data_IF_250338162567
#
_entry.id   IF_250338162567
#
_cell.length_a   1.000
_cell.length_b   1.000
_cell.length_c   1.000
_cell.angle_alpha   90.00
_cell.angle_beta   90.00
_cell.angle_gamma   90.00
#
_symmetry.space_group_name_H-M   'P 1'
#
loop_
_entity.id
_entity.type
_entity.pdbx_description
1 polymer ?
#
# COMPACT_ATOMS: atom_id res chain seq x y z
N UNK A 1 -12.27 14.45 -12.67
CA UNK A 1 -12.73 12.85 -13.07
C UNK A 1 -12.82 12.51 -14.77
N UNK A 2 -13.48 13.71 -15.21
CA UNK A 2 -13.98 13.50 -16.73
C UNK A 2 -12.70 13.96 -17.53
N UNK A 3 -11.59 14.96 -17.33
CA UNK A 3 -10.93 15.58 -17.83
C UNK A 3 -10.19 15.11 -17.74
N UNK A 4 -8.85 14.63 -16.52
CA UNK A 4 -7.86 14.37 -16.10
C UNK A 4 -7.50 13.27 -15.80
N UNK A 5 -8.73 11.70 -15.46
CA UNK A 5 -8.65 10.80 -15.55
C UNK A 5 -8.53 9.93 -17.16
N UNK A 6 -9.44 10.50 -18.06
CA UNK A 6 -9.05 9.35 -19.15
C UNK A 6 -7.64 9.76 -19.93
N UNK A 7 -7.26 11.72 -19.69
CA UNK A 7 -5.99 11.65 -20.04
C UNK A 7 -4.61 10.99 -19.62
N UNK A 8 -4.85 10.86 -18.41
CA UNK A 8 -3.97 9.74 -17.38
C UNK A 8 -4.16 8.29 -17.92
N UNK A 9 -5.15 8.05 -17.75
CA UNK A 9 -5.57 6.58 -18.56
C UNK A 9 -4.81 6.05 -19.34
N UNK A 10 -5.19 7.11 -20.91
CA UNK A 10 -4.82 7.11 -22.13
C UNK A 10 -2.93 7.28 -22.14
N UNK A 11 -2.54 7.81 -21.64
CA UNK A 11 -0.64 8.35 -21.31
C UNK A 11 -0.77 6.47 -20.75
N UNK A 12 -1.19 5.89 -19.57
CA UNK A 12 -0.73 4.85 -19.48
C UNK A 12 -0.84 3.71 -20.54
N UNK A 13 -1.46 3.96 -21.03
CA UNK A 13 -2.40 2.66 -21.90
C UNK A 13 -1.01 2.80 -23.15
N UNK A 14 -0.87 4.16 -23.57
CA UNK A 14 0.41 4.14 -24.58
C UNK A 14 1.52 4.22 -23.90
N UNK A 15 1.81 4.20 -22.97
CA UNK A 15 3.03 3.83 -21.55
C UNK A 15 3.47 2.40 -21.74
N UNK A 16 2.37 1.46 -21.35
CA UNK A 16 2.13 -0.23 -21.62
C UNK A 16 3.02 -0.85 -23.02
N UNK A 17 2.69 0.27 -24.25
CA UNK A 17 3.80 0.07 -25.32
C UNK A 17 5.01 0.24 -25.38
N UNK A 18 5.34 1.35 -24.62
CA UNK A 18 6.59 2.08 -24.78
C UNK A 18 7.65 1.23 -25.15
N UNK A 19 8.55 1.04 -25.76
CA UNK A 19 9.72 0.20 -26.32
C UNK A 19 11.15 0.97 -25.75
N UNK A 20 11.98 1.07 -24.65
CA UNK A 20 12.75 2.21 -24.69
C UNK A 20 14.22 2.01 -25.55
N UNK A 21 13.85 0.62 -26.30
CA UNK A 21 15.04 0.43 -27.33
C UNK A 21 14.72 0.45 -28.73
N UNK A 22 13.86 1.33 -28.66
CA UNK A 22 12.65 2.06 -30.28
C UNK A 22 12.33 3.40 -30.05
N UNK A 23 12.77 3.67 -31.15
CA UNK A 23 12.87 5.93 -31.31
C UNK A 23 11.40 5.50 -31.40
N UNK A 24 10.72 6.66 -30.74
CA UNK A 24 9.52 6.47 -30.54
C UNK A 24 9.28 8.11 -30.70
N UNK A 25 8.49 8.39 -32.07
CA UNK A 25 7.66 9.86 -32.55
C UNK A 25 6.95 10.43 -31.11
N UNK A 26 6.67 11.70 -31.07
CA UNK A 26 5.96 12.20 -29.81
C UNK A 26 4.62 11.72 -30.07
N UNK A 27 3.58 11.59 -29.63
CA UNK A 27 2.00 11.11 -30.28
C UNK A 27 1.41 12.15 -29.69
N UNK A 28 0.50 12.79 -30.83
CA UNK A 28 0.01 14.04 -30.67
C UNK A 28 -1.44 13.50 -31.04
N UNK A 29 -2.45 14.26 -29.77
CA UNK A 29 -3.77 13.39 -30.54
C UNK A 29 -4.52 14.78 -29.81
N UNK A 30 -6.12 15.39 -30.43
CA UNK A 30 -6.53 15.91 -30.00
C UNK A 30 -7.52 15.25 -28.49
N UNK A 31 -7.86 16.12 -27.71
CA UNK A 31 -8.89 15.49 -26.48
C UNK A 31 -9.81 14.80 -26.60
N UNK A 32 -10.42 15.26 -27.89
CA UNK A 32 -11.66 14.14 -28.58
C UNK A 32 -11.47 12.89 -28.67
N UNK A 33 -10.34 12.85 -29.78
CA UNK A 33 -9.62 11.59 -30.27
C UNK A 33 -9.07 10.77 -28.99
N UNK A 34 -8.68 11.11 -27.55
CA UNK A 34 -8.33 10.70 -26.70
C UNK A 34 -9.46 10.26 -25.77
N UNK A 35 -10.38 10.88 -25.86
CA UNK A 35 -11.59 10.32 -25.00
C UNK A 35 -12.44 8.83 -25.92
N UNK A 36 -12.15 9.14 -27.21
CA UNK A 36 -12.89 7.85 -27.94
C UNK A 36 -14.49 8.27 -27.99
N UNK A 37 -15.18 6.99 -27.56
CA UNK A 37 -16.40 6.72 -26.99
C UNK A 37 -16.80 7.39 -25.78
N UNK A 38 -15.61 7.68 -25.16
CA UNK A 38 -16.41 8.86 -24.13
C UNK A 38 -16.36 9.95 -24.06
N UNK A 39 -17.92 10.59 -23.20
CA UNK A 39 -18.08 12.03 -23.61
C UNK A 39 -17.95 12.93 -22.29
N UNK A 40 -17.67 13.65 -22.17
CA UNK A 40 -17.81 15.00 -21.34
C UNK A 40 -18.99 15.43 -21.29
N UNK A 41 -19.75 15.54 -19.97
CA UNK A 41 -21.32 16.32 -19.89
C UNK A 41 -20.65 17.40 -19.92
N UNK A 42 -21.69 17.77 -20.90
CA UNK A 42 -22.02 19.55 -21.19
C UNK A 42 -21.90 20.43 -20.23
N UNK A 43 -22.22 20.01 -18.55
CA UNK A 43 -21.90 20.83 -17.21
C UNK A 43 -20.22 21.33 -17.26
N UNK A 44 -20.10 19.80 -17.56
CA UNK A 44 -18.37 20.01 -16.82
C UNK A 44 -17.60 20.65 -18.32
N UNK A 45 -17.69 20.51 -19.60
CA UNK A 45 -17.19 21.00 -20.94
C UNK A 45 -17.50 22.65 -20.73
N UNK A 46 -18.45 22.74 -20.45
CA UNK A 46 -18.91 24.21 -20.33
C UNK A 46 -18.05 25.20 -19.23
N UNK A 47 -17.85 24.59 -17.65
CA UNK A 47 -17.52 25.06 -16.98
C UNK A 47 -15.82 25.04 -17.57
N UNK A 48 -15.25 24.06 -18.09
CA UNK A 48 -13.81 24.46 -18.41
C UNK A 48 -13.66 25.15 -19.51
N UNK A 49 -14.38 25.46 -20.06
CA UNK A 49 -14.35 26.29 -21.48
C UNK A 49 -14.72 27.49 -21.08
N UNK A 50 -15.27 28.02 -20.48
CA UNK A 50 -15.71 29.41 -19.65
C UNK A 50 -14.84 29.95 -18.38
N UNK A 51 -14.36 29.08 -18.13
CA UNK A 51 -13.30 29.08 -17.00
C UNK A 51 -11.87 29.35 -17.93
N UNK A 52 -11.48 28.82 -19.01
CA UNK A 52 -10.35 29.05 -19.22
C UNK A 52 -10.53 30.32 -20.61
N UNK A 53 -11.90 30.72 -21.13
CA UNK A 53 -11.93 32.30 -21.47
C UNK A 53 -11.94 33.53 -20.97
N UNK A 54 -12.47 33.07 -19.40
CA UNK A 54 -12.00 33.91 -18.54
C UNK A 54 -10.53 34.50 -18.36
N UNK A 55 -10.11 33.63 -18.30
CA UNK A 55 -8.36 33.98 -18.02
C UNK A 55 -7.74 34.12 -19.04
N UNK A 56 -7.79 33.76 -20.23
CA UNK A 56 -7.14 34.09 -21.20
C UNK A 56 -7.51 34.99 -22.01
N UNK A 57 -8.50 35.73 -21.76
CA UNK A 57 -8.60 36.83 -22.30
C UNK A 57 -9.90 36.85 -23.55
N UNK A 58 -11.06 35.96 -23.79
CA UNK A 58 -11.72 36.59 -24.40
C UNK A 58 -11.47 35.25 -25.77
N UNK A 59 -10.22 34.46 -26.26
CA UNK A 59 -9.91 33.87 -27.38
C UNK A 59 -11.09 32.22 -27.07
N UNK A 60 -11.42 31.92 -28.47
CA UNK A 60 -12.30 30.80 -28.65
C UNK A 60 -11.13 29.35 -27.92
N UNK A 61 -11.60 28.85 -26.66
CA UNK A 61 -11.27 27.77 -26.38
C UNK A 61 -12.56 26.22 -26.38
N UNK A 62 -11.71 25.72 -26.71
CA UNK A 62 -12.33 24.08 -26.64
C UNK A 62 -11.70 23.02 -26.24
N UNK A 63 -11.96 22.44 -25.43
CA UNK A 63 -11.46 21.60 -24.53
C UNK A 63 -11.34 20.22 -25.30
N UNK A 64 -12.14 19.80 -26.16
CA UNK A 64 -12.15 19.18 -27.18
C UNK A 64 -10.80 18.93 -28.21
N UNK A 65 -10.49 20.13 -28.19
CA UNK A 65 -9.74 20.42 -29.49
C UNK A 65 -8.22 21.05 -29.29
N UNK A 66 -8.36 20.71 -27.72
CA UNK A 66 -6.63 20.69 -27.23
C UNK A 66 -5.61 19.85 -27.37
N UNK A 67 -4.89 19.79 -28.48
CA UNK A 67 -3.89 19.22 -28.91
C UNK A 67 -3.05 18.80 -27.49
N UNK A 68 -2.98 17.24 -27.65
CA UNK A 68 -2.46 16.84 -26.24
C UNK A 68 -1.37 15.84 -26.94
N UNK A 69 0.27 16.01 -26.42
CA UNK A 69 1.15 15.29 -26.37
C UNK A 69 1.54 14.44 -25.17
N UNK A 70 2.16 13.20 -26.01
CA UNK A 70 2.94 12.28 -24.70
C UNK A 70 4.20 12.08 -25.36
N UNK A 71 5.01 12.43 -24.12
CA UNK A 71 6.51 12.34 -24.72
C UNK A 71 7.03 11.20 -23.96
N UNK A 72 7.01 9.99 -23.98
CA UNK A 72 7.01 8.69 -23.84
C UNK A 72 8.47 8.47 -23.23
N UNK A 73 9.28 9.07 -23.83
CA UNK A 73 10.66 8.52 -23.06
C UNK A 73 10.99 9.52 -22.26
N UNK A 74 10.64 10.88 -22.33
CA UNK A 74 10.70 11.77 -20.85
C UNK A 74 10.22 11.32 -19.50
N UNK A 75 8.71 10.64 -19.93
CA UNK A 75 8.29 9.55 -19.06
C UNK A 75 8.92 8.87 -18.09
N UNK A 76 9.86 7.91 -19.03
CA UNK A 76 10.47 7.18 -18.83
C UNK A 76 11.83 7.38 -18.48
N UNK A 77 12.48 8.08 -18.70
CA UNK A 77 13.25 8.86 -17.77
C UNK A 77 12.95 9.19 -16.21
N UNK A 78 11.98 10.16 -16.38
CA UNK A 78 11.36 10.44 -14.67
C UNK A 78 11.35 9.26 -13.83
N UNK A 79 10.63 7.77 -14.41
CA UNK A 79 10.93 7.00 -13.50
C UNK A 79 11.94 6.41 -13.14
N UNK A 80 13.11 6.32 -14.05
CA UNK A 80 14.55 5.94 -13.79
C UNK A 80 15.35 7.15 -12.74
N UNK A 81 14.84 8.14 -12.47
CA UNK A 81 15.67 9.03 -12.17
C UNK A 81 14.53 9.40 -11.25
N UNK A 82 13.89 8.66 -10.50
CA UNK A 82 13.32 8.85 -9.22
C UNK A 82 12.27 10.07 -9.08
N UNK A 83 11.84 10.88 -10.43
CA UNK A 83 10.78 12.32 -10.07
C UNK A 83 9.55 11.33 -10.06
N UNK A 84 9.05 10.38 -10.06
CA UNK A 84 7.73 10.03 -9.98
C UNK A 84 7.65 9.64 -8.39
N UNK A 85 6.70 10.56 -7.70
CA UNK A 85 6.16 9.84 -6.52
C UNK A 85 6.35 8.31 -6.16
N UNK A 86 5.82 7.52 -7.39
CA UNK A 86 5.43 5.95 -7.21
C UNK A 86 7.05 5.57 -6.69
N UNK A 87 8.37 6.38 -7.47
CA UNK A 87 9.55 5.43 -7.42
C UNK A 87 9.81 5.38 -5.65
N UNK A 88 9.49 6.18 -5.04
CA UNK A 88 10.00 6.20 -3.79
C UNK A 88 9.77 5.05 -3.09
N UNK A 89 7.93 5.25 -3.39
CA UNK A 89 7.51 3.51 -2.96
C UNK A 89 8.10 1.92 -3.48
N UNK A 90 8.45 2.01 -4.76
CA UNK A 90 9.46 1.18 -5.36
C UNK A 90 10.52 0.83 -5.25
N UNK A 91 11.20 1.87 -4.42
CA UNK A 91 12.62 1.97 -3.73
C UNK A 91 12.73 1.61 -2.30
N UNK A 92 11.31 1.77 -1.71
CA UNK A 92 11.60 1.35 -0.27
C UNK A 92 11.06 -0.46 -0.18
N UNK A 93 10.37 -0.78 -1.44
CA UNK A 93 10.12 -2.28 -1.64
C UNK A 93 11.21 -3.09 -1.80
N UNK A 94 11.65 -2.16 -2.84
CA UNK A 94 13.14 -2.86 -3.41
C UNK A 94 14.13 -3.02 -2.48
N UNK A 95 14.40 -2.61 -1.36
CA UNK A 95 14.98 -2.28 -0.04
C UNK A 95 14.45 -3.81 0.68
N UNK A 96 13.21 -3.50 1.00
CA UNK A 96 12.90 -4.39 1.82
C UNK A 96 13.07 -6.15 1.46
N UNK A 97 13.19 -6.66 -0.20
CA UNK A 97 12.95 -7.66 -1.14
C UNK A 97 14.28 -7.62 -1.19
N UNK A 98 15.33 -6.96 -1.27
CA UNK A 98 16.80 -7.00 -0.75
C UNK A 98 17.66 -7.53 0.49
N UNK A 99 16.49 -7.53 1.62
CA UNK A 99 17.00 -8.23 3.24
C UNK A 99 16.67 -9.47 3.06
N UNK A 100 15.60 -10.02 1.98
CA UNK A 100 14.78 -10.82 2.06
C UNK A 100 15.86 -12.09 1.22
N UNK A 101 15.68 -13.10 1.43
CA UNK A 101 16.39 -14.64 0.41
C UNK A 101 15.41 -14.88 -0.41
N UNK A 102 15.41 -13.96 -1.78
CA UNK A 102 14.53 -13.87 -2.83
C UNK A 102 15.09 -14.59 -3.98
N UNK A 103 14.92 -16.03 -4.53
CA UNK A 103 15.50 -16.18 -5.38
C UNK A 103 14.50 -16.15 -6.72
N UNK A 104 13.65 -15.51 -6.80
CA UNK A 104 12.48 -15.22 -7.86
C UNK A 104 11.79 -14.44 -7.53
N UNK A 105 11.62 -13.20 -7.99
CA UNK A 105 10.44 -12.22 -7.97
C UNK A 105 9.27 -12.15 -9.30
N UNK A 106 8.33 -12.10 -9.03
CA UNK A 106 6.90 -11.99 -9.65
C UNK A 106 6.74 -10.64 -9.50
N UNK A 107 6.06 -10.20 -10.58
CA UNK A 107 6.24 -8.67 -10.56
C UNK A 107 4.19 -8.99 -11.40
N UNK A 108 3.13 -8.87 -10.24
CA UNK A 108 1.98 -8.94 -10.66
C UNK A 108 1.44 -7.58 -10.48
N UNK A 109 0.26 -7.58 -10.65
CA UNK A 109 -0.68 -6.26 -11.02
C UNK A 109 -0.53 -5.48 -11.93
N UNK A 110 -1.58 -4.71 -11.95
CA UNK A 110 -1.64 -3.39 -13.27
C UNK A 110 -0.34 -2.68 -13.67
N UNK A 111 0.37 -1.55 -12.59
CA UNK A 111 1.72 -1.10 -11.97
C UNK A 111 2.93 -2.23 -13.25
N UNK A 112 2.70 -3.48 -13.08
CA UNK A 112 4.09 -4.09 -13.73
C UNK A 112 3.80 -4.23 -14.79
N UNK A 113 2.93 -3.65 -15.47
CA UNK A 113 2.98 -3.67 -17.40
C UNK A 113 3.80 -2.29 -17.60
N UNK A 114 3.78 -1.77 -16.74
CA UNK A 114 4.64 -0.35 -17.13
C UNK A 114 6.15 -0.92 -17.44
N UNK A 115 6.62 -0.08 -18.51
CA UNK A 115 8.08 -0.65 -18.69
C UNK A 115 8.73 0.17 -17.42
N UNK A 116 9.10 1.75 -17.23
CA UNK A 116 9.55 2.30 -16.21
C UNK A 116 9.75 1.55 -14.82
N UNK A 117 8.44 0.77 -14.71
CA UNK A 117 8.73 -0.46 -13.22
C UNK A 117 9.53 -1.35 -13.39
N UNK A 118 9.17 -2.02 -14.25
CA UNK A 118 10.15 -2.93 -14.58
C UNK A 118 11.96 -2.90 -14.56
N UNK A 119 12.30 -1.79 -14.86
CA UNK A 119 13.57 -0.90 -15.59
C UNK A 119 13.54 -0.76 -13.87
N UNK A 120 12.77 0.07 -13.64
CA UNK A 120 13.47 0.30 -12.36
C UNK A 120 13.64 -0.52 -11.25
N UNK A 121 12.96 -1.32 -11.30
CA UNK A 121 13.11 -2.62 -10.42
C UNK A 121 14.48 -3.24 -10.73
N UNK A 122 14.58 -3.51 -11.65
CA UNK A 122 15.72 -4.08 -12.53
C UNK A 122 17.41 -3.40 -12.25
N UNK A 123 17.00 -1.83 -11.78
CA UNK A 123 17.78 -1.02 -11.33
C UNK A 123 18.42 -1.38 -9.99
N UNK A 124 17.53 -1.33 -9.34
CA UNK A 124 17.55 -1.06 -7.61
C UNK A 124 17.66 -2.86 -7.03
N UNK A 125 17.47 -3.83 -7.43
CA UNK A 125 17.43 -4.81 -7.46
C UNK A 125 18.44 -6.08 -8.02
N UNK A 126 19.40 -7.08 -6.92
CA UNK A 126 21.14 -7.45 -8.04
C UNK A 126 20.62 -8.62 -7.95
N UNK A 127 19.24 -9.17 -8.66
CA UNK A 127 18.91 -9.92 -8.95
C UNK A 127 19.08 -10.07 -10.65
N UNK A 128 19.61 -11.44 -11.26
CA UNK A 128 19.80 -11.74 -12.49
C UNK A 128 18.28 -11.42 -13.30
N UNK A 129 18.52 -11.21 -14.46
CA UNK A 129 17.20 -10.42 -14.81
C UNK A 129 15.77 -11.44 -15.16
N UNK A 130 16.33 -12.59 -15.25
CA UNK A 130 15.65 -14.03 -15.60
C UNK A 130 15.10 -14.52 -14.29
N UNK A 131 15.24 -13.63 -13.11
CA UNK A 131 14.59 -14.18 -12.19
C UNK A 131 14.13 -13.05 -11.48
N UNK A 132 13.37 -11.86 -12.48
CA UNK A 132 12.40 -11.22 -11.97
C UNK A 132 11.43 -11.21 -13.64
N UNK A 133 10.15 -11.68 -13.12
CA UNK A 133 9.43 -12.27 -13.97
C UNK A 133 7.97 -11.56 -13.67
N UNK A 134 8.25 -10.50 -14.81
CA UNK A 134 6.52 -9.70 -14.95
C UNK A 134 5.02 -10.80 -15.43
N UNK A 135 4.11 -11.25 -14.70
CA UNK A 135 3.40 -12.07 -15.19
C UNK A 135 2.83 -12.07 -16.39
N UNK A 136 2.58 -10.85 -16.74
CA UNK A 136 1.49 -10.56 -18.12
C UNK A 136 2.66 -10.92 -19.38
N UNK A 137 3.86 -11.38 -19.07
CA UNK A 137 4.74 -12.36 -19.97
C UNK A 137 4.51 -13.89 -20.05
N UNK A 138 3.96 -14.24 -18.65
CA UNK A 138 3.39 -15.90 -18.45
C UNK A 138 2.94 -16.34 -19.43
N UNK A 139 3.29 -17.44 -20.20
CA UNK A 139 2.16 -18.02 -21.13
C UNK A 139 1.97 -19.35 -20.05
N UNK A 140 0.51 -19.23 -19.80
CA UNK A 140 -0.27 -20.19 -19.35
C UNK A 140 -0.94 -20.77 -20.52
N UNK A 141 -0.90 -20.39 -21.77
CA UNK A 141 -2.27 -21.04 -22.34
C UNK A 141 -4.16 -20.42 -22.71
N UNK A 142 -4.48 -21.60 -23.22
CA UNK A 142 -6.39 -21.29 -22.73
C UNK A 142 -6.54 -21.64 -21.86
N UNK A 143 -5.93 -21.85 -20.79
CA UNK A 143 -7.10 -22.21 -19.70
C UNK A 143 -6.91 -21.24 -18.80
N UNK A 144 -6.26 -19.90 -18.83
CA UNK A 144 -6.19 -18.80 -18.32
C UNK A 144 -7.42 -17.83 -18.55
N UNK A 145 -8.12 -17.71 -17.61
CA UNK A 145 -9.85 -16.93 -17.95
C UNK A 145 -9.39 -15.33 -18.52
N UNK A 146 -8.18 -14.82 -18.29
CA UNK A 146 -7.80 -13.37 -18.71
C UNK A 146 -6.46 -13.56 -19.41
N UNK A 147 -6.76 -14.28 -20.36
CA UNK A 147 -5.30 -14.62 -21.32
C UNK A 147 -5.63 -13.76 -22.97
N UNK A 148 -4.40 -12.93 -23.44
CA UNK A 148 -4.31 -12.62 -24.84
C UNK A 148 -3.16 -13.82 -25.49
N UNK A 149 -3.50 -14.28 -26.65
CA UNK A 149 -2.78 -15.04 -27.88
C UNK A 149 -1.73 -16.33 -26.05
N UNK A 150 -2.50 -16.67 -25.25
CA UNK A 150 -2.14 -17.35 -24.17
C UNK A 150 -1.10 -16.55 -23.04
N UNK A 151 -0.88 -15.56 -23.27
CA UNK A 151 -0.42 -14.85 -22.39
C UNK A 151 -1.40 -14.34 -20.82
N UNK A 152 -0.89 -14.00 -20.08
CA UNK A 152 -1.34 -13.32 -19.46
C UNK A 152 -2.04 -11.56 -19.64
N UNK A 153 -2.95 -11.34 -20.08
CA UNK A 153 -3.28 -9.96 -20.45
C UNK A 153 -3.44 -9.21 -19.23
N UNK A 154 -4.04 -9.57 -18.33
CA UNK A 154 -4.70 -8.84 -17.14
C UNK A 154 -3.44 -9.18 -15.84
N UNK A 155 -3.08 -8.70 -15.36
CA UNK A 155 -2.05 -9.40 -13.83
C UNK A 155 -2.55 -8.97 -12.80
N UNK A 156 -3.37 -7.89 -13.13
CA UNK A 156 -4.60 -7.57 -11.68
C UNK A 156 -4.96 -9.12 -11.54
N UNK A 157 -5.65 -9.75 -12.12
CA UNK A 157 -6.27 -11.18 -12.13
C UNK A 157 -5.73 -12.26 -11.34
N UNK A 158 -4.40 -12.13 -11.38
CA UNK A 158 -3.41 -12.73 -11.07
C UNK A 158 -3.46 -13.91 -9.49
N UNK A 159 -4.03 -12.51 -8.78
CA UNK A 159 -4.51 -13.28 -7.41
C UNK A 159 -5.87 -13.52 -7.20
N UNK A 160 -6.60 -13.45 -7.82
CA UNK A 160 -8.25 -14.10 -7.79
C UNK A 160 -8.15 -15.83 -8.43
N UNK A 161 -7.29 -15.80 -9.55
CA UNK A 161 -7.20 -16.70 -10.26
C UNK A 161 -6.72 -17.73 -9.71
N UNK A 162 -5.92 -18.11 -8.60
CA UNK A 162 -4.80 -18.17 -7.97
C UNK A 162 -5.40 -18.73 -6.82
N UNK A 163 -6.25 -17.83 -6.09
CA UNK A 163 -7.17 -18.43 -4.94
C UNK A 163 -8.34 -18.93 -5.30
N UNK A 164 -8.36 -19.00 -6.86
CA UNK A 164 -9.81 -19.37 -7.27
C UNK A 164 -8.98 -21.69 -7.40
N UNK A 165 -7.88 -21.58 -8.00
CA UNK A 165 -6.94 -22.75 -7.96
C UNK A 165 -6.47 -23.66 -6.81
N UNK A 166 -6.45 -22.52 -6.03
CA UNK A 166 -6.02 -23.12 -4.39
C UNK A 166 -7.28 -23.49 -3.93
N UNK A 167 -8.48 -22.60 -4.28
CA UNK A 167 -9.35 -23.61 -3.56
C UNK A 167 -10.15 -24.93 -4.26
N UNK A 168 -10.11 -24.85 -5.25
CA UNK A 168 -10.32 -26.37 -6.78
C UNK A 168 -9.27 -26.81 -6.24
N UNK A 169 -8.32 -26.91 -5.92
CA UNK A 169 -6.96 -27.92 -5.63
C UNK A 169 -7.54 -28.52 -4.17
N UNK A 170 -7.27 -27.56 -2.90
CA UNK A 170 -8.05 -28.06 -1.62
C UNK A 170 -9.17 -29.47 -1.87
N UNK A 171 -10.17 -28.92 -2.83
CA UNK A 171 -11.67 -29.31 -2.97
C UNK A 171 -11.10 -31.09 -3.98
N UNK A 172 -10.02 -31.47 -4.13
CA UNK A 172 -9.25 -31.83 -5.31
C UNK A 172 -10.34 -32.16 -7.02
N UNK A 173 -11.03 -31.17 -6.77
CA UNK A 173 -11.68 -30.47 -8.05
C UNK A 173 -10.11 -30.38 -9.71
N UNK A 174 -8.93 -29.86 -8.85
CA UNK A 174 -7.92 -30.32 -10.35
C UNK A 174 -7.21 -31.57 -10.11
N UNK A 175 -7.33 -32.34 -10.78
CA UNK A 175 -6.16 -33.70 -11.19
C UNK A 175 -4.83 -33.40 -11.17
N UNK A 176 -4.66 -34.35 -10.25
CA UNK A 176 -3.33 -34.61 -9.98
C UNK A 176 -2.46 -33.00 -9.23
N UNK A 177 -2.86 -32.10 -8.73
CA UNK A 177 -2.60 -30.90 -8.32
C UNK A 177 -3.03 -30.94 -6.61
N UNK A 178 -2.16 -30.89 -6.11
CA UNK A 178 -2.36 -31.03 -4.74
C UNK A 178 -1.91 -29.79 -3.74
N UNK A 179 -2.94 -29.06 -3.07
CA UNK A 179 -2.94 -28.02 -2.49
C UNK A 179 -3.20 -28.23 -0.77
N UNK A 180 -1.64 -27.80 0.17
CA UNK A 180 -2.27 -28.48 1.32
C UNK A 180 -2.04 -26.90 1.68
N UNK A 181 -3.00 -26.20 2.62
CA UNK A 181 -3.23 -24.93 3.47
C UNK A 181 -2.09 -24.93 4.38
N UNK A 182 -2.25 -25.74 5.22
CA UNK A 182 -1.24 -26.20 6.17
C UNK A 182 -0.20 -26.31 6.56
N UNK A 183 0.69 -26.34 4.67
CA UNK A 183 1.74 -26.43 4.80
C UNK A 183 2.26 -24.99 4.47
N UNK A 184 1.16 -24.00 4.49
CA UNK A 184 2.16 -22.82 3.88
C UNK A 184 2.24 -22.03 5.55
N UNK A 185 3.43 -21.93 5.52
CA UNK A 185 3.83 -21.16 6.70
C UNK A 185 3.44 -19.05 6.90
N UNK A 186 2.30 -18.93 7.53
CA UNK A 186 2.36 -17.71 7.27
C UNK A 186 3.43 -16.85 7.85
N UNK A 187 4.22 -15.98 6.71
CA UNK A 187 5.24 -15.44 7.50
C UNK A 187 4.91 -13.49 7.90
N UNK A 188 5.60 -12.93 8.58
CA UNK A 188 5.54 -11.80 8.90
C UNK A 188 6.42 -11.63 8.87
N UNK A 189 5.98 -9.97 8.36
CA UNK A 189 7.31 -8.91 7.78
C UNK A 189 7.64 -8.15 8.80
N UNK A 190 6.71 -8.22 10.02
CA UNK A 190 6.77 -6.99 10.93
C UNK A 190 7.88 -7.12 11.96
N UNK A 191 9.07 -6.40 12.08
CA UNK A 191 10.18 -6.55 12.62
C UNK A 191 10.14 -5.06 13.82
N UNK A 192 9.42 -4.30 13.63
CA UNK A 192 9.09 -2.96 14.65
C UNK A 192 7.69 -2.44 14.75
N UNK A 193 7.46 -2.70 15.91
CA UNK A 193 5.71 -1.65 16.17
C UNK A 193 6.13 -0.33 16.99
N UNK A 194 5.49 0.72 16.42
CA UNK A 194 5.39 2.06 17.55
C UNK A 194 4.21 2.73 16.70
N UNK A 195 4.61 3.86 17.22
CA UNK A 195 3.55 5.34 16.67
C UNK A 195 4.34 5.87 15.53
N UNK A 196 3.05 5.68 14.66
CA UNK A 196 2.95 6.66 13.31
C UNK A 196 2.85 7.92 13.43
N UNK A 197 3.83 8.64 12.81
CA UNK A 197 3.66 10.46 12.62
C UNK A 197 2.82 10.83 11.18
N UNK A 198 2.52 11.70 11.07
CA UNK A 198 1.50 12.09 9.90
C UNK A 198 2.12 11.79 8.54
N UNK A 199 3.33 11.75 8.43
CA UNK A 199 4.03 11.10 7.07
C UNK A 199 4.16 9.61 6.88
N UNK A 200 3.49 9.09 8.24
CA UNK A 200 3.55 7.39 8.06
C UNK A 200 4.74 6.83 8.62
N UNK A 201 5.64 7.24 9.18
CA UNK A 201 6.63 7.48 9.84
C UNK A 201 6.94 7.17 11.11
N UNK A 202 7.57 5.61 11.55
CA UNK A 202 8.22 5.38 12.98
C UNK A 202 9.36 6.12 13.36
N UNK A 203 9.67 6.62 14.28
CA UNK A 203 11.03 7.27 14.48
C UNK A 203 12.10 6.15 15.40
N UNK A 204 13.07 6.01 15.61
CA UNK A 204 12.98 5.20 16.65
C UNK A 204 13.18 5.41 18.39
N UNK A 205 12.73 7.06 18.29
CA UNK A 205 12.33 7.03 19.59
C UNK A 205 10.85 6.77 20.12
N UNK A 206 9.62 6.64 19.13
CA UNK A 206 9.14 5.67 18.90
C UNK A 206 8.33 4.73 18.65
N UNK A 207 9.48 3.63 18.78
CA UNK A 207 8.99 2.17 18.35
C UNK A 207 9.25 1.57 20.14
N UNK A 208 7.97 0.62 19.95
CA UNK A 208 7.60 0.80 21.17
C UNK A 208 8.01 -1.08 21.72
N UNK A 209 8.35 -1.72 20.52
CA UNK A 209 8.92 -3.05 20.64
C UNK A 209 9.40 -3.51 19.46
N UNK A 210 10.68 -3.42 19.41
CA UNK A 210 12.07 -4.11 18.51
C UNK A 210 12.31 -5.41 18.16
N UNK A 211 12.92 -5.96 16.87
CA UNK A 211 13.18 -7.19 16.62
C UNK A 211 12.17 -8.01 17.01
N UNK A 212 11.05 -7.85 16.75
CA UNK A 212 9.86 -8.54 16.86
C UNK A 212 9.92 -10.10 15.86
N UNK A 213 10.26 -11.10 16.58
CA UNK A 213 10.02 -12.74 16.32
C UNK A 213 9.12 -13.03 15.38
N UNK A 214 8.71 -13.33 14.49
CA UNK A 214 7.51 -14.44 14.18
C UNK A 214 8.02 -15.82 14.15
N UNK A 215 7.02 -16.61 14.57
CA UNK A 215 7.25 -18.28 14.92
C UNK A 215 5.99 -18.52 14.03
N UNK A 216 6.00 -19.43 13.24
CA UNK A 216 5.02 -19.62 12.48
C UNK A 216 3.67 -18.48 11.54
N UNK A 217 4.12 -17.48 11.67
CA UNK A 217 3.20 -16.47 11.19
C UNK A 217 2.50 -15.87 12.34
N UNK A 218 3.07 -15.73 13.48
CA UNK A 218 2.46 -15.47 14.82
C UNK A 218 3.44 -14.31 15.39
N UNK A 219 3.37 -13.34 15.10
CA UNK A 219 4.02 -12.30 16.22
C UNK A 219 3.71 -12.56 17.43
N UNK A 220 4.88 -12.99 18.41
CA UNK A 220 5.17 -13.28 19.68
C UNK A 220 5.97 -11.76 20.18
N UNK A 221 4.83 -11.48 20.82
CA UNK A 221 5.08 -10.08 21.51
C UNK A 221 5.96 -10.28 23.22
N UNK A 222 6.64 -9.73 23.54
CA UNK A 222 7.19 -9.96 24.84
C UNK A 222 5.78 -10.38 25.59
N UNK A 223 5.49 -10.84 26.66
CA UNK A 223 3.95 -11.57 26.92
C UNK A 223 4.51 -10.35 28.27
N UNK A 224 4.15 -9.47 28.46
CA UNK A 224 3.67 -8.67 30.05
C UNK A 224 2.49 -9.23 30.97
N UNK A 225 2.54 -10.20 32.07
CA UNK A 225 2.85 -10.57 32.82
C UNK A 225 3.74 -11.55 34.39
N UNK A 226 4.88 -11.61 33.76
CA UNK A 226 5.62 -12.33 34.87
C UNK A 226 6.59 -11.37 35.53
N UNK A 227 6.55 -10.16 34.85
CA UNK A 227 8.12 -9.28 34.94
C UNK A 227 7.29 -7.85 35.52
N UNK A 228 8.26 -7.52 36.17
CA UNK A 228 7.81 -6.42 37.12
C UNK A 228 7.68 -5.35 36.24
N UNK A 229 6.58 -4.57 36.56
CA UNK A 229 5.70 -3.09 35.84
C UNK A 229 6.72 -2.36 34.80
N UNK A 230 8.04 -2.52 34.51
CA UNK A 230 8.68 -1.75 34.12
C UNK A 230 9.60 -2.06 32.29
N UNK A 231 8.83 -3.76 32.27
CA UNK A 231 9.22 -4.04 30.87
C UNK A 231 8.01 -3.66 29.62
N UNK A 232 6.77 -2.76 30.65
CA UNK A 232 5.56 -2.87 29.87
C UNK A 232 5.56 -0.91 28.97
N UNK A 233 5.67 -0.92 27.68
CA UNK A 233 5.82 -0.21 26.76
C UNK A 233 4.83 1.01 27.55
N UNK A 234 4.49 2.47 27.72
CA UNK A 234 4.27 3.48 28.12
C UNK A 234 4.31 4.46 26.61
N UNK A 235 3.06 4.93 26.42
CA UNK A 235 2.29 6.35 25.91
C UNK A 235 2.30 7.32 25.95
N UNK A 236 2.06 7.95 25.70
CA UNK A 236 2.16 9.30 26.10
C UNK A 236 0.77 9.75 25.19
N UNK A 237 -0.55 9.96 25.54
CA UNK A 237 -1.14 10.97 24.68
C UNK A 237 -2.08 11.91 25.12
N UNK A 238 -1.72 13.00 23.92
CA UNK A 238 -2.18 14.27 23.76
C UNK A 238 -3.63 14.47 23.43
N UNK A 239 -3.70 13.31 21.93
CA UNK A 239 -4.44 13.30 21.07
C UNK A 239 -4.62 11.73 20.76
N UNK A 240 -5.64 11.52 19.85
CA UNK A 240 -5.61 10.40 18.31
C UNK A 240 -4.03 10.04 18.30
N UNK A 241 -3.90 9.14 18.95
CA UNK A 241 -2.43 8.26 18.22
C UNK A 241 -2.68 7.08 17.44
N UNK A 242 -1.68 7.14 16.01
CA UNK A 242 -2.12 5.70 15.04
C UNK A 242 -0.80 4.97 15.75
N UNK A 243 -0.55 3.49 15.75
CA UNK A 243 -0.14 2.39 15.75
C UNK A 243 0.01 1.76 14.49
N UNK A 244 1.45 1.41 14.79
CA UNK A 244 1.72 0.50 13.34
C UNK A 244 3.12 -0.16 13.67
N UNK A 245 3.86 -0.88 12.24
CA UNK A 245 4.65 -1.52 12.07
C UNK A 245 5.64 -0.72 10.99
N UNK A 246 6.65 -1.38 10.76
CA UNK A 246 7.60 -1.34 10.07
C UNK A 246 8.41 -2.45 9.84
N UNK A 247 9.72 -3.19 9.02
CA UNK A 247 9.49 -4.40 8.06
C UNK A 247 11.22 -4.00 8.64
N UNK A 248 11.95 -2.86 8.53
CA UNK A 248 13.09 -2.95 8.79
C UNK A 248 13.52 -1.67 10.29
N UNK A 249 15.02 -1.43 10.64
CA UNK A 249 15.27 -0.91 11.49
C UNK A 249 15.28 0.92 11.19
N UNK A 250 15.51 0.93 9.74
CA UNK A 250 15.79 2.26 9.25
C UNK A 250 14.35 3.29 9.42
N UNK A 251 14.31 4.20 10.29
CA UNK A 251 13.61 5.28 10.45
C UNK A 251 12.73 5.83 8.51
N UNK A 252 13.34 6.00 7.96
CA UNK A 252 13.36 6.38 6.31
C UNK A 252 12.18 5.72 5.81
N UNK A 253 11.84 4.40 6.51
CA UNK A 253 10.95 3.53 5.74
C UNK A 253 9.13 3.94 6.00
N UNK A 254 8.38 3.67 4.98
CA UNK A 254 7.23 4.28 5.41
C UNK A 254 6.58 2.86 6.23
N UNK A 255 5.46 2.99 7.30
CA UNK A 255 5.10 2.35 8.11
C UNK A 255 3.46 2.12 7.67
N UNK A 256 2.97 0.55 7.97
CA UNK A 256 1.90 0.19 7.66
C UNK A 256 0.58 0.75 9.31
N UNK A 257 -0.16 1.12 8.75
CA UNK A 257 -1.23 1.42 10.06
C UNK A 257 -1.38 -0.02 10.39
N UNK A 258 -1.58 -0.33 11.94
CA UNK A 258 -2.24 -0.97 12.60
C UNK A 258 -3.38 -0.86 13.06
N UNK A 259 -3.87 0.21 13.88
CA UNK A 259 -4.88 0.64 14.76
C UNK A 259 -4.87 2.09 14.78
N UNK A 260 -5.93 2.65 15.40
CA UNK A 260 -5.50 3.79 15.72
C UNK A 260 -6.62 4.24 17.52
N UNK A 261 -5.84 4.62 17.86
CA UNK A 261 -6.43 4.73 19.58
C UNK A 261 -6.75 5.75 19.74
N UNK A 262 -8.31 5.99 20.42
CA UNK A 262 -8.77 7.52 20.74
C UNK A 262 -9.87 7.63 21.72
N UNK A 263 -10.03 8.54 21.83
CA UNK A 263 -10.42 9.05 23.43
C UNK A 263 -12.03 8.55 22.87
N UNK A 264 -12.75 7.94 23.50
CA UNK A 264 -13.79 7.43 23.99
C UNK A 264 -14.64 8.97 23.65
N UNK A 265 -16.08 9.16 23.37
CA UNK A 265 -16.39 10.55 23.92
C UNK A 265 -16.84 10.71 25.38
N UNK A 266 -17.27 10.00 26.00
CA UNK A 266 -16.78 10.60 27.93
C UNK A 266 -15.19 10.69 27.78
N UNK A 267 -14.76 10.08 27.32
CA UNK A 267 -12.87 9.91 27.60
C UNK A 267 -12.33 11.36 26.98
N UNK A 268 -12.90 11.69 26.10
CA UNK A 268 -12.81 12.94 25.52
C UNK A 268 -13.22 14.67 26.18
N UNK A 269 -14.15 14.25 27.07
CA UNK A 269 -14.98 14.91 27.47
C UNK A 269 -14.46 15.39 29.12
N UNK A 270 -14.22 14.37 29.44
CA UNK A 270 -13.00 14.40 30.66
C UNK A 270 -11.73 14.98 30.49
N UNK A 271 -11.24 14.67 29.33
CA UNK A 271 -9.69 14.91 29.09
C UNK A 271 -9.80 16.87 28.64
N UNK A 272 -11.05 17.12 28.02
CA UNK A 272 -11.39 18.96 28.03
C UNK A 272 -11.10 19.17 29.07
N UNK A 273 -11.94 18.56 29.94
CA UNK A 273 -12.17 19.27 31.41
C UNK A 273 -10.91 19.62 32.34
N UNK A 274 -10.00 18.56 31.68
CA UNK A 274 -8.78 18.39 32.57
C UNK A 274 -7.80 19.50 31.95
N UNK A 275 -7.95 20.24 31.16
CA UNK A 275 -7.52 20.93 30.46
C UNK A 275 -7.15 22.55 31.94
N UNK A 276 -6.18 22.18 32.08
CA UNK A 276 -5.79 23.18 33.54
C UNK A 276 -5.85 24.72 33.44
N UNK A 277 -5.78 25.69 34.06
CA UNK A 277 -5.93 27.27 33.84
C UNK A 277 -5.03 27.93 32.74
N UNK A 278 -3.99 27.35 32.78
CA UNK A 278 -2.72 27.28 31.97
C UNK A 278 -3.01 26.92 30.33
N UNK A 279 -3.94 26.29 30.04
CA UNK A 279 -4.30 26.07 28.77
C UNK A 279 -3.45 24.24 27.87
N UNK A 280 -2.86 24.49 29.07
CA UNK A 280 -1.84 22.61 28.27
C UNK A 280 -3.06 21.31 28.75
N UNK A 281 -2.88 21.00 27.82
CA UNK A 281 -3.93 19.72 27.81
C UNK A 281 -3.05 18.79 28.85
N UNK A 282 -3.61 18.27 29.68
CA UNK A 282 -3.03 16.71 30.72
C UNK A 282 -2.44 15.40 29.56
N UNK A 283 -1.44 15.25 30.00
CA UNK A 283 -0.57 13.98 29.51
C UNK A 283 -1.51 12.82 30.03
N UNK A 284 -2.17 11.94 28.98
CA UNK A 284 -2.62 10.69 29.09
C UNK A 284 -1.39 9.65 29.11
N UNK A 285 -1.30 8.99 29.87
CA UNK A 285 0.24 8.00 30.23
C UNK A 285 -0.65 6.60 30.12
N UNK A 286 -0.86 5.95 28.80
CA UNK A 286 -1.36 4.71 28.81
C UNK A 286 -0.02 3.73 28.28
N UNK A 287 -0.71 2.38 29.36
CA UNK A 287 0.43 0.87 28.95
C UNK A 287 -0.73 0.49 28.05
N UNK A 288 0.08 0.05 27.03
CA UNK A 288 -0.03 -1.16 25.98
C UNK A 288 0.29 -2.88 26.82
N UNK A 289 -0.82 -3.27 26.65
CA UNK A 289 -1.11 -4.74 27.02
C UNK A 289 -1.62 -5.55 25.89
N UNK A 290 -0.80 -6.61 25.29
CA UNK A 290 -0.97 -7.65 24.68
C UNK A 290 -2.11 -9.10 25.68
N UNK A 291 -3.49 -9.15 25.14
CA UNK A 291 -3.72 -10.28 25.96
C UNK A 291 -3.81 -11.11 24.62
N UNK A 292 -3.53 -12.21 25.24
CA UNK A 292 -3.43 -13.82 24.83
C UNK A 292 -4.93 -14.22 24.93
N UNK A 293 -5.25 -14.43 23.45
CA UNK A 293 -6.75 -15.18 22.87
C UNK A 293 -7.19 -15.82 24.40
N UNK A 294 -7.85 -15.93 25.12
CA UNK A 294 -8.74 -16.66 25.83
C UNK A 294 -8.73 -18.20 25.21
N UNK A 295 -8.06 -19.31 25.59
CA UNK A 295 -8.32 -20.34 24.81
C UNK A 295 -9.83 -21.20 24.34
N UNK A 296 -10.28 -20.57 25.00
CA UNK A 296 -11.99 -20.66 25.25
C UNK A 296 -13.08 -20.48 23.95
N UNK A 297 -12.62 -19.44 23.05
CA UNK A 297 -12.82 -18.75 22.23
C UNK A 297 -12.24 -19.49 20.80
N UNK A 298 -12.47 -20.69 20.27
CA UNK A 298 -11.60 -21.28 18.88
C UNK A 298 -12.31 -20.44 17.83
N UNK A 299 -12.40 -18.96 17.44
CA UNK A 299 -12.49 -18.66 16.46
C UNK A 299 -11.31 -18.49 15.66
N UNK A 300 -10.77 -19.10 14.78
CA UNK A 300 -10.15 -19.19 14.01
C UNK A 300 -9.99 -17.72 12.83
N UNK A 301 -9.78 -16.84 13.61
CA UNK A 301 -9.92 -15.17 12.44
C UNK A 301 -8.96 -14.84 13.05
N UNK A 302 -7.93 -14.38 12.13
CA UNK A 302 -6.81 -12.68 11.83
C UNK A 302 -6.70 -12.61 13.45
N UNK A 303 -5.42 -12.59 14.02
CA UNK A 303 -5.00 -12.47 14.72
C UNK A 303 -5.85 -10.64 15.57
N UNK A 304 -6.48 -10.75 16.35
CA UNK A 304 -7.39 -9.90 17.27
C UNK A 304 -6.82 -10.17 18.49
N UNK A 305 -5.30 -9.51 18.73
CA UNK A 305 -4.94 -9.69 19.90
C UNK A 305 -5.29 -8.10 20.42
N UNK A 306 -6.69 -8.54 21.10
CA UNK A 306 -6.99 -7.10 21.68
C UNK A 306 -6.34 -6.41 23.01
N UNK A 307 -5.40 -5.50 22.14
CA UNK A 307 -4.92 -4.13 23.03
C UNK A 307 -5.84 -3.80 24.25
N UNK A 308 -5.44 -3.84 25.43
CA UNK A 308 -5.66 -3.38 26.35
C UNK A 308 -5.40 -2.74 26.71
N UNK A 309 -5.92 -0.81 26.82
CA UNK A 309 -4.83 0.29 27.78
C UNK A 309 -5.39 0.18 28.98
N UNK A 310 -4.68 -0.14 29.87
CA UNK A 310 -4.88 0.90 31.14
C UNK A 310 -4.05 1.99 31.37
N UNK A 311 -5.15 2.95 31.76
CA UNK A 311 -4.95 4.17 32.45
C UNK A 311 -4.19 4.07 33.44
N UNK A 312 -2.84 4.60 33.90
CA UNK A 312 -1.95 5.09 34.85
C UNK A 312 -2.34 6.42 35.71
N UNK A 313 -3.45 6.30 36.86
CA UNK A 313 -3.22 7.38 36.82
C UNK A 313 -5.36 7.60 37.81
N UNK A 314 -6.06 6.27 37.50
CA UNK A 314 -7.02 6.41 37.88
C UNK A 314 -7.76 4.63 37.65
N UNK A 315 -8.54 4.27 39.31
CA UNK A 315 -8.84 2.77 38.88
C UNK A 315 -9.72 2.18 37.49
N UNK A 316 -9.93 3.14 36.54
CA UNK A 316 -10.65 3.20 35.17
C UNK A 316 -10.25 2.02 34.20
N UNK A 317 -10.41 0.99 33.90
CA UNK A 317 -10.01 0.49 32.47
C UNK A 317 -11.07 1.02 31.45
N UNK A 318 -10.55 1.15 30.61
CA UNK A 318 -10.93 1.49 29.28
C UNK A 318 -11.06 0.19 28.46
N UNK A 319 -12.13 -0.14 28.01
CA UNK A 319 -11.94 -1.12 27.16
C UNK A 319 -12.63 -0.82 25.50
N UNK A 320 -11.93 -0.37 24.28
CA UNK A 320 -12.47 0.06 23.57
C UNK A 320 -13.14 -1.63 22.71
#
# INVERSE_FOLDING_TARGET
LQVFTPLGLAMLKAYEQYDPEQPQEITRLSYSELLGERAVSDTVWEYVNSAVRREVGGQQFDLLQVPISFDLQQMHGAFLNGQINLTKILGALCEVIFHYPCDVLLLTGRPSRLPGVQAFIRKMLPLPPGRILPLQNYRTGGWYPFHKSGLIDDPKSTASVGAMLCLLCANHSVPNFYFRSAALKPYSTVKHIGVIDLNNVIKDADVLYRDIESEDGKIRLPLVGTGTDADTPQLEMRGDLRLGFRQLAAERWAASPLYTLRFTAAGREKFSRAVGENGEAPLLKVRLQVKTPDRHTKKQGLISDRLTIANIGSNSSWVM
#
